data_IF_397578595233
#
_entry.id   IF_397578595233
#
_cell.length_a   1.000
_cell.length_b   1.000
_cell.length_c   1.000
_cell.angle_alpha   90.00
_cell.angle_beta   90.00
_cell.angle_gamma   90.00
#
_symmetry.space_group_name_H-M   'P 1'
#
loop_
_entity.id
_entity.type
_entity.pdbx_description
1 polymer ?
#
# COMPACT_ATOMS: atom_id res chain seq x y z
N UNK A 1 17.69 -47.88 8.93
CA UNK A 1 16.25 -46.61 9.17
C UNK A 1 16.14 -44.86 9.62
N UNK A 2 16.68 -45.28 10.93
CA UNK A 2 17.05 -43.92 11.96
C UNK A 2 17.52 -42.78 11.02
N UNK A 3 18.11 -42.66 9.97
CA UNK A 3 19.15 -41.71 9.62
C UNK A 3 18.24 -40.92 8.24
N UNK A 4 17.51 -41.58 7.43
CA UNK A 4 16.66 -41.46 6.23
C UNK A 4 15.21 -40.70 6.89
N UNK A 5 15.04 -41.23 8.40
CA UNK A 5 13.55 -40.35 8.59
C UNK A 5 14.22 -39.47 9.44
N UNK A 6 15.66 -39.01 9.86
CA UNK A 6 15.58 -37.60 11.01
C UNK A 6 15.92 -36.72 9.47
N UNK A 7 16.26 -37.26 8.13
CA UNK A 7 16.64 -36.67 6.90
C UNK A 7 15.41 -35.86 6.79
N UNK A 8 14.14 -37.05 6.76
CA UNK A 8 12.99 -36.43 6.28
C UNK A 8 12.29 -35.48 7.21
N UNK A 9 12.59 -35.35 8.66
CA UNK A 9 12.42 -34.65 10.09
C UNK A 9 12.92 -33.29 9.43
N UNK A 10 14.29 -32.93 9.44
CA UNK A 10 15.06 -31.66 9.24
C UNK A 10 14.59 -30.91 7.85
N UNK A 11 14.07 -32.30 6.94
CA UNK A 11 13.59 -31.06 5.37
C UNK A 11 12.18 -30.30 6.23
N UNK A 12 11.15 -31.58 6.65
CA UNK A 12 9.85 -30.84 7.24
C UNK A 12 10.17 -29.56 7.64
N UNK A 13 11.26 -29.63 9.04
CA UNK A 13 11.46 -28.40 9.52
C UNK A 13 12.04 -27.07 8.82
N UNK A 14 12.68 -27.67 7.80
CA UNK A 14 13.41 -26.32 6.86
C UNK A 14 11.79 -26.26 6.21
N UNK A 15 10.70 -26.72 5.68
CA UNK A 15 10.04 -26.13 4.92
C UNK A 15 9.35 -25.44 6.08
N UNK A 16 8.64 -25.56 7.29
CA UNK A 16 8.51 -25.07 8.16
C UNK A 16 8.75 -23.54 8.35
N UNK A 17 10.48 -23.95 8.41
CA UNK A 17 11.26 -22.37 8.74
C UNK A 17 10.80 -21.32 6.86
N UNK A 18 11.13 -21.79 6.16
CA UNK A 18 10.53 -21.15 4.66
C UNK A 18 9.37 -20.82 4.54
N UNK A 19 8.26 -20.98 5.54
CA UNK A 19 6.71 -20.39 5.17
C UNK A 19 6.93 -19.81 6.35
N UNK A 20 7.39 -19.93 7.15
CA UNK A 20 7.24 -19.16 8.65
C UNK A 20 8.14 -17.72 8.45
N UNK A 21 9.45 -17.70 7.44
CA UNK A 21 10.08 -16.88 6.43
C UNK A 21 8.90 -15.99 5.58
N UNK A 22 8.62 -16.79 4.70
CA UNK A 22 7.11 -16.29 3.46
C UNK A 22 6.47 -15.49 4.66
N UNK A 23 5.37 -15.63 5.27
CA UNK A 23 5.14 -15.15 6.34
C UNK A 23 5.35 -14.28 6.73
N UNK A 24 6.63 -13.86 7.80
CA UNK A 24 7.28 -12.75 7.75
C UNK A 24 7.42 -11.74 6.48
N UNK A 25 8.27 -11.87 5.47
CA UNK A 25 8.37 -11.37 4.84
C UNK A 25 6.73 -10.67 3.93
N UNK A 26 5.88 -10.78 3.97
CA UNK A 26 4.27 -11.02 3.70
C UNK A 26 4.17 -9.39 4.67
N UNK A 27 4.08 -10.08 6.11
CA UNK A 27 3.59 -9.43 7.00
C UNK A 27 4.38 -7.88 6.73
N UNK A 28 5.57 -7.69 7.08
CA UNK A 28 6.78 -6.94 6.87
C UNK A 28 6.39 -6.24 5.91
N UNK A 29 6.29 -6.55 4.44
CA UNK A 29 6.02 -6.29 3.23
C UNK A 29 4.57 -5.50 3.20
N UNK A 30 3.29 -6.22 4.45
CA UNK A 30 2.02 -4.81 4.41
C UNK A 30 2.33 -3.93 5.29
N UNK A 31 3.11 -4.28 6.31
CA UNK A 31 3.38 -3.13 7.52
C UNK A 31 3.99 -1.75 6.75
N UNK A 32 4.79 -1.82 5.73
CA UNK A 32 5.31 -1.03 5.15
C UNK A 32 4.90 -0.13 4.13
N UNK A 33 3.64 -1.04 3.80
CA UNK A 33 3.04 -0.48 2.42
C UNK A 33 1.78 -0.06 2.94
N UNK A 34 0.72 -0.96 2.36
CA UNK A 34 -0.86 -0.82 2.18
C UNK A 34 -1.37 -0.88 4.10
N UNK A 35 -0.58 -0.52 4.98
CA UNK A 35 -1.04 -0.44 6.05
C UNK A 35 -0.29 0.66 6.81
N UNK A 36 0.75 1.58 6.00
CA UNK A 36 1.08 2.68 6.36
C UNK A 36 0.61 3.91 5.54
N UNK A 37 -0.04 4.93 6.59
CA UNK A 37 -0.51 6.13 5.63
C UNK A 37 0.15 6.57 4.77
N UNK A 38 1.67 6.59 5.48
CA UNK A 38 2.59 7.61 4.46
C UNK A 38 2.89 6.82 3.45
N UNK A 39 3.06 5.76 2.91
CA UNK A 39 3.06 5.23 1.64
C UNK A 39 2.32 5.33 1.37
N UNK A 40 0.50 5.42 1.29
CA UNK A 40 -0.05 5.90 0.28
C UNK A 40 -0.33 7.50 0.16
N UNK A 41 0.37 7.89 1.36
CA UNK A 41 0.39 9.82 0.69
C UNK A 41 1.35 10.21 0.12
N UNK A 42 2.98 9.13 -0.24
CA UNK A 42 3.50 9.75 -0.99
C UNK A 42 3.32 8.97 -2.14
N UNK A 43 2.99 7.86 -2.59
CA UNK A 43 2.50 7.53 -3.70
C UNK A 43 1.45 8.36 -4.65
N UNK A 44 0.63 9.32 -3.48
CA UNK A 44 -0.20 10.34 -4.09
C UNK A 44 0.64 11.32 -4.57
N UNK A 45 1.93 11.80 -3.59
CA UNK A 45 2.35 12.91 -4.04
C UNK A 45 3.44 12.86 -5.38
N UNK A 46 3.58 11.48 -5.61
CA UNK A 46 4.89 11.43 -6.69
C UNK A 46 4.15 10.98 -7.94
N UNK A 47 2.62 10.74 -7.64
CA UNK A 47 1.58 10.24 -8.97
C UNK A 47 1.36 12.13 -9.28
N UNK A 48 0.41 12.03 -10.48
CA UNK A 48 -0.50 13.56 -10.94
C UNK A 48 -1.49 13.25 -10.29
N UNK A 49 -1.89 12.34 -9.38
CA UNK A 49 -3.13 12.06 -8.10
C UNK A 49 -3.83 13.30 -8.01
N UNK A 50 -3.35 14.50 -7.02
CA UNK A 50 -3.77 15.54 -6.60
C UNK A 50 -4.06 16.75 -8.02
N UNK A 51 -3.03 16.58 -9.03
CA UNK A 51 -3.35 17.14 -10.22
C UNK A 51 -4.84 16.67 -11.01
N UNK A 52 -4.76 15.28 -11.18
CA UNK A 52 -5.91 14.75 -11.72
C UNK A 52 -7.22 14.63 -11.36
N UNK A 53 -7.05 14.71 -9.77
CA UNK A 53 -8.18 15.00 -9.04
C UNK A 53 -8.77 16.56 -9.16
N UNK A 54 -7.93 17.82 -9.56
CA UNK A 54 -8.42 18.66 -9.58
C UNK A 54 -9.30 19.06 -10.88
N UNK A 55 -8.78 18.34 -11.77
CA UNK A 55 -9.06 18.33 -13.15
C UNK A 55 -10.55 17.39 -13.47
N UNK A 56 -10.82 16.44 -12.58
CA UNK A 56 -12.07 15.39 -12.06
C UNK A 56 -12.88 16.13 -11.25
N UNK A 57 -12.55 16.80 -10.63
CA UNK A 57 -13.43 17.34 -9.71
C UNK A 57 -14.52 18.66 -10.86
N UNK A 58 -13.40 19.61 -11.04
CA UNK A 58 -13.71 20.53 -11.91
C UNK A 58 -14.55 20.37 -13.02
N UNK A 59 -14.00 19.45 -13.93
CA UNK A 59 -15.42 18.75 -14.87
C UNK A 59 -16.66 18.29 -14.00
N UNK A 60 -17.15 17.82 -13.64
CA UNK A 60 -18.26 17.43 -12.55
C UNK A 60 -18.73 18.02 -12.28
N UNK A 61 -18.03 19.56 -11.73
CA UNK A 61 -18.87 20.88 -11.18
C UNK A 61 -19.35 21.73 -12.40
N UNK A 62 -18.00 21.81 -13.75
CA UNK A 62 -18.39 22.50 -14.83
C UNK A 62 -20.31 21.80 -14.94
N UNK A 63 -19.98 20.47 -15.46
CA UNK A 63 -21.53 19.68 -15.51
C UNK A 63 -22.86 20.34 -14.42
N UNK A 64 -22.15 20.72 -13.42
CA UNK A 64 -23.31 20.92 -12.41
C UNK A 64 -23.84 22.32 -12.64
N UNK A 65 -22.73 23.39 -13.34
CA UNK A 65 -22.87 24.79 -13.03
C UNK A 65 -23.47 25.16 -14.32
N UNK A 66 -23.46 24.26 -15.42
CA UNK A 66 -24.01 24.60 -16.71
C UNK A 66 -25.93 24.59 -16.49
N UNK A 67 -26.61 24.07 -15.48
CA UNK A 67 -27.47 23.91 -14.86
C UNK A 67 -28.13 25.35 -13.81
N UNK A 68 -26.83 26.01 -13.35
CA UNK A 68 -26.48 27.64 -13.43
C UNK A 68 -26.39 28.40 -13.58
N UNK A 69 -25.60 28.22 -14.80
CA UNK A 69 -25.38 29.62 -15.72
C UNK A 69 -23.91 29.79 -15.11
N UNK A 70 -23.13 29.34 -14.90
CA UNK A 70 -21.95 29.51 -14.57
C UNK A 70 -20.77 28.91 -15.37
N UNK A 71 -19.87 29.78 -16.15
CA UNK A 71 -19.04 29.74 -16.85
C UNK A 71 -18.09 29.12 -16.63
N UNK A 72 -17.54 27.66 -17.46
CA UNK A 72 -16.52 26.97 -16.91
C UNK A 72 -15.20 27.76 -16.14
N UNK A 73 -14.76 28.95 -16.84
CA UNK A 73 -13.74 29.48 -16.16
C UNK A 73 -13.64 30.14 -14.94
N UNK A 74 -14.76 29.47 -14.16
CA UNK A 74 -15.39 30.01 -12.62
C UNK A 74 -14.51 28.61 -12.00
N UNK A 75 -15.02 27.70 -12.32
CA UNK A 75 -14.54 26.41 -11.27
C UNK A 75 -13.33 25.94 -11.56
N UNK A 76 -12.36 27.02 -12.63
CA UNK A 76 -10.89 26.20 -12.35
C UNK A 76 -10.11 27.47 -11.48
N UNK A 77 -10.80 28.63 -10.61
CA UNK A 77 -10.53 29.26 -9.39
C UNK A 77 -10.67 28.77 -7.96
N UNK A 78 -11.81 27.62 -8.15
CA UNK A 78 -12.70 27.09 -6.95
C UNK A 78 -11.60 25.41 -6.29
N UNK A 79 -10.97 25.15 -7.09
CA UNK A 79 -11.14 23.66 -6.61
C UNK A 79 -9.37 24.08 -7.01
N UNK A 80 -8.85 23.99 -5.65
CA UNK A 80 -7.10 24.39 -5.83
C UNK A 80 -6.52 22.75 -5.13
N UNK A 81 -5.28 22.42 -5.86
CA UNK A 81 -4.71 21.22 -5.29
C UNK A 81 -3.92 21.09 -4.23
N UNK A 82 -3.79 22.22 -3.41
CA UNK A 82 -3.41 22.37 -1.79
C UNK A 82 -4.52 22.00 -0.87
N UNK A 83 -6.26 22.38 -1.51
CA UNK A 83 -7.19 22.04 -0.25
C UNK A 83 -7.42 20.55 -0.60
N UNK A 84 -7.16 20.37 -2.41
CA UNK A 84 -7.67 18.53 -2.15
C UNK A 84 -6.16 17.53 -1.26
N UNK A 85 -5.12 18.07 -1.48
CA UNK A 85 -4.05 17.44 -0.86
C UNK A 85 -4.09 17.26 1.22
N UNK A 86 -4.48 18.90 1.67
CA UNK A 86 -4.79 18.76 3.14
C UNK A 86 -6.55 17.98 3.39
N UNK A 87 -7.35 17.81 2.73
CA UNK A 87 -8.48 17.44 3.11
C UNK A 87 -8.24 16.00 3.16
N UNK A 88 -7.54 15.07 2.00
CA UNK A 88 -6.82 13.67 1.34
C UNK A 88 -5.88 13.41 2.86
N UNK A 89 -5.36 14.45 2.94
CA UNK A 89 -4.24 13.89 3.99
C UNK A 89 -4.99 13.65 5.47
N UNK A 90 -5.81 14.60 5.87
CA UNK A 90 -6.29 14.39 7.01
C UNK A 90 -7.60 12.99 7.16
N UNK A 91 -8.23 13.00 5.36
CA UNK A 91 -8.63 11.94 5.59
C UNK A 91 -8.02 10.76 5.73
N UNK A 92 -6.96 10.43 5.26
CA UNK A 92 -6.00 9.33 5.39
C UNK A 92 -5.63 8.93 6.93
N UNK A 93 -5.42 10.29 7.64
CA UNK A 93 -4.98 10.10 8.86
C UNK A 93 -5.83 9.45 9.89
N UNK A 94 -7.18 9.78 9.51
CA UNK A 94 -8.30 9.90 10.60
C UNK A 94 -8.68 8.49 9.86
N UNK A 95 -8.89 7.85 9.35
CA UNK A 95 -8.82 7.13 8.34
C UNK A 95 -7.78 5.52 8.96
N UNK A 96 -6.66 5.70 9.12
CA UNK A 96 -5.37 4.88 9.61
C UNK A 96 -5.84 4.47 11.05
N UNK A 97 -6.38 5.65 11.67
CA UNK A 97 -6.69 5.75 13.30
C UNK A 97 -7.62 5.38 13.88
N UNK A 98 -8.58 4.80 13.03
CA UNK A 98 -10.25 4.18 13.16
C UNK A 98 -11.43 5.60 13.23
N UNK A 99 -10.97 6.66 12.87
CA UNK A 99 -12.13 7.44 13.01
C UNK A 99 -12.75 7.80 11.56
N UNK A 100 -14.10 7.98 12.22
CA UNK A 100 -15.65 8.59 10.80
C UNK A 100 -14.38 9.16 9.57
N UNK A 101 -13.94 8.31 8.82
CA UNK A 101 -13.17 9.30 8.13
C UNK A 101 -13.91 10.02 7.02
N UNK A 102 -14.54 11.42 7.52
CA UNK A 102 -15.16 11.96 6.53
C UNK A 102 -14.13 13.07 5.92
N UNK A 103 -14.45 13.46 4.88
CA UNK A 103 -13.76 14.46 3.81
C UNK A 103 -14.39 16.08 4.57
N UNK A 104 -13.65 16.53 4.94
CA UNK A 104 -13.92 18.18 5.08
C UNK A 104 -14.11 18.92 4.11
N UNK A 105 -15.28 19.44 4.08
CA UNK A 105 -15.66 20.60 2.74
C UNK A 105 -15.87 21.76 3.28
N UNK A 106 -15.23 22.18 4.63
CA UNK A 106 -15.39 23.64 4.75
C UNK A 106 -14.36 24.60 4.27
N UNK A 107 -13.07 24.43 3.70
CA UNK A 107 -11.94 25.23 2.98
C UNK A 107 -12.77 25.22 1.49
N UNK A 108 -13.00 24.06 0.78
CA UNK A 108 -13.89 24.08 -0.05
C UNK A 108 -15.20 25.12 -0.39
N UNK A 109 -16.28 25.20 0.45
CA UNK A 109 -17.08 26.00 0.81
C UNK A 109 -17.04 27.24 0.92
N UNK A 110 -15.73 27.61 1.45
CA UNK A 110 -16.07 29.22 1.88
C UNK A 110 -14.93 29.31 0.51
N UNK A 111 -14.23 29.05 -0.09
CA UNK A 111 -13.86 29.37 -1.36
C UNK A 111 -14.47 29.11 -2.47
N UNK A 112 -15.49 28.24 -2.58
CA UNK A 112 -16.76 28.45 -3.65
C UNK A 112 -17.11 29.51 -3.10
N UNK A 113 -17.60 30.05 -2.57
CA UNK A 113 -18.81 31.36 -1.86
C UNK A 113 -18.23 32.43 -2.08
N UNK A 114 -16.44 32.49 -2.32
CA UNK A 114 -15.79 33.75 -2.16
C UNK A 114 -15.73 34.15 -3.45
N UNK A 115 -15.62 32.67 -4.25
CA UNK A 115 -15.14 33.13 -5.59
C UNK A 115 -16.55 33.42 -6.42
N UNK A 116 -17.60 32.76 -6.11
CA UNK A 116 -19.15 33.19 -6.63
C UNK A 116 -19.66 34.87 -6.45
N UNK A 117 -19.47 35.23 -4.79
CA UNK A 117 -19.35 36.29 -5.00
C UNK A 117 -18.48 37.58 -5.94
N UNK A 118 -17.25 37.18 -6.05
CA UNK A 118 -16.60 37.54 -7.17
C UNK A 118 -17.12 37.79 -8.71
N UNK A 119 -17.61 36.78 -8.70
CA UNK A 119 -18.31 35.92 -10.07
C UNK A 119 -19.35 37.16 -10.02
N UNK A 120 -20.58 37.39 -9.04
CA UNK A 120 -21.76 38.12 -9.25
C UNK A 120 -20.94 39.43 -9.14
N UNK A 121 -20.50 39.71 -8.39
CA UNK A 121 -20.15 41.23 -8.50
C UNK A 121 -19.57 41.78 -10.17
N UNK A 122 -18.23 41.15 -10.45
CA UNK A 122 -17.73 41.22 -11.89
C UNK A 122 -18.40 41.07 -13.22
N UNK A 123 -19.49 40.36 -13.05
CA UNK A 123 -20.73 40.07 -14.36
C UNK A 123 -21.99 40.63 -14.14
N UNK A 124 -22.02 41.16 -13.18
CA UNK A 124 -23.82 41.74 -12.94
C UNK A 124 -24.84 40.93 -12.43
N UNK A 125 -24.75 39.20 -12.50
CA UNK A 125 -25.72 38.47 -12.66
C UNK A 125 -26.18 38.75 -11.16
N UNK A 126 -27.93 38.73 -11.64
CA UNK A 126 -29.00 38.81 -11.26
C UNK A 126 -28.84 36.89 -9.97
N UNK A 127 -28.81 37.46 -8.68
CA UNK A 127 -28.88 36.39 -7.83
C UNK A 127 -30.19 35.68 -7.76
N UNK A 128 -30.86 35.01 -7.82
CA UNK A 128 -31.94 34.10 -7.89
C UNK A 128 -32.63 34.17 -6.59
N UNK A 129 -32.28 33.63 -5.48
CA UNK A 129 -32.19 33.53 -3.82
C UNK A 129 -31.17 32.93 -3.36
N UNK A 130 -31.19 33.88 -2.49
CA UNK A 130 -30.25 32.83 -1.14
C UNK A 130 -30.62 31.03 -1.12
N UNK A 131 -31.68 30.73 -1.19
CA UNK A 131 -31.53 29.07 -0.60
C UNK A 131 -31.00 28.55 -2.27
N UNK A 132 -31.35 28.79 -3.50
CA UNK A 132 -30.80 28.18 -4.59
C UNK A 132 -29.24 28.45 -4.67
N UNK A 133 -28.20 29.69 -3.98
CA UNK A 133 -27.01 29.54 -3.96
C UNK A 133 -26.59 28.43 -3.03
N UNK A 134 -27.40 28.29 -1.88
CA UNK A 134 -27.10 26.99 -0.95
C UNK A 134 -27.20 25.79 -1.00
N UNK A 135 -27.84 25.47 -2.01
CA UNK A 135 -28.00 24.37 -3.07
C UNK A 135 -26.80 24.40 -3.94
N UNK A 136 -26.70 25.18 -4.53
CA UNK A 136 -25.46 24.64 -5.58
C UNK A 136 -24.35 24.70 -5.19
N UNK A 137 -23.79 25.78 -3.90
CA UNK A 137 -22.99 25.20 -2.55
C UNK A 137 -22.98 23.80 -2.21
N UNK A 138 -23.76 23.61 -1.68
CA UNK A 138 -24.00 21.76 -0.61
C UNK A 138 -24.40 20.73 -1.69
N UNK A 139 -24.62 20.85 -3.41
CA UNK A 139 -23.97 20.10 -4.50
C UNK A 139 -22.74 19.79 -5.03
N UNK A 140 -22.27 21.03 -4.69
CA UNK A 140 -20.72 21.26 -5.20
C UNK A 140 -19.37 20.95 -4.39
N UNK A 141 -20.44 20.48 -2.87
CA UNK A 141 -19.63 20.61 -2.08
C UNK A 141 -19.37 18.57 -1.92
N UNK A 142 -20.63 18.59 -2.08
CA UNK A 142 -21.05 16.39 -2.19
C UNK A 142 -20.38 15.83 -3.44
N UNK A 143 -20.28 17.11 -4.72
CA UNK A 143 -19.22 16.42 -6.11
C UNK A 143 -17.73 15.96 -5.08
N UNK A 144 -17.35 17.29 -4.77
CA UNK A 144 -15.83 17.40 -4.22
C UNK A 144 -15.83 15.78 -2.87
N UNK A 145 -16.56 16.16 -2.51
CA UNK A 145 -16.69 14.83 -1.00
C UNK A 145 -16.62 13.71 -1.98
N UNK A 146 -17.51 13.20 -2.90
CA UNK A 146 -17.66 12.14 -3.32
C UNK A 146 -16.03 11.56 -4.26
N UNK A 147 -15.52 12.92 -5.26
CA UNK A 147 -14.65 12.07 -5.65
C UNK A 147 -13.31 12.27 -5.42
N UNK A 148 -13.16 12.39 -3.60
CA UNK A 148 -12.13 12.47 -3.06
C UNK A 148 -12.03 11.06 -1.68
N UNK A 149 -13.59 10.85 -1.87
CA UNK A 149 -13.88 9.54 -0.88
C UNK A 149 -13.31 8.20 -1.68
N UNK A 150 -12.36 7.27 -1.12
CA UNK A 150 -12.03 6.22 -1.49
C UNK A 150 -12.94 5.14 -1.49
N UNK A 151 -13.06 4.87 -2.39
CA UNK A 151 -14.05 3.51 -2.55
C UNK A 151 -13.91 2.31 -1.48
N UNK A 152 -14.66 1.48 -0.82
CA UNK A 152 -14.58 0.81 0.09
C UNK A 152 -14.01 1.25 1.60
N UNK A 153 -13.58 1.80 1.62
CA UNK A 153 -12.57 2.74 2.64
C UNK A 153 -13.16 2.42 4.21
N UNK A 154 -14.68 2.94 4.39
CA UNK A 154 -15.40 3.63 5.01
C UNK A 154 -15.93 2.07 5.55
N UNK A 155 -15.43 0.61 4.81
CA UNK A 155 -16.20 -0.35 4.95
C UNK A 155 -15.00 -1.42 5.37
N UNK A 156 -13.47 -0.88 4.86
CA UNK A 156 -12.31 -1.56 5.57
C UNK A 156 -11.71 -1.25 6.57
N UNK A 157 -12.46 0.00 6.93
CA UNK A 157 -11.21 1.10 8.15
C UNK A 157 -11.32 0.35 9.50
N UNK A 158 -12.16 -0.52 9.85
CA UNK A 158 -12.43 -1.43 11.19
C UNK A 158 -11.26 -2.48 11.38
N UNK A 159 -11.32 -3.19 9.86
CA UNK A 159 -10.11 -4.73 9.61
C UNK A 159 -8.75 -4.04 9.27
N UNK A 160 -8.47 -2.85 8.46
CA UNK A 160 -7.69 -2.30 8.75
C UNK A 160 -6.81 -2.53 9.60
N UNK A 161 -7.41 -0.98 10.54
CA UNK A 161 -7.02 -0.48 11.71
C UNK A 161 -6.75 -1.35 12.73
N UNK A 162 -7.70 -2.86 12.97
CA UNK A 162 -7.46 -3.79 13.82
C UNK A 162 -6.04 -4.71 13.36
N UNK A 163 -5.93 -4.79 12.14
CA UNK A 163 -4.77 -5.38 11.43
C UNK A 163 -3.39 -5.07 11.76
N UNK A 164 -3.49 -3.76 11.58
CA UNK A 164 -2.50 -2.54 11.92
C UNK A 164 -1.55 -2.91 13.18
N UNK A 165 -3.01 -2.56 13.86
CA UNK A 165 -2.64 -2.41 15.43
C UNK A 165 -1.68 -4.54 15.74
N UNK A 166 -2.22 -4.82 15.31
CA UNK A 166 -1.92 -6.53 15.40
C UNK A 166 -0.38 -6.69 14.82
N UNK A 167 -0.30 -6.16 13.82
CA UNK A 167 1.15 -6.46 12.87
C UNK A 167 2.61 -6.05 13.64
N UNK A 168 2.46 -5.35 14.36
CA UNK A 168 3.91 -5.16 15.19
C UNK A 168 3.75 -6.61 15.87
N UNK A 169 2.81 -7.67 16.58
CA UNK A 169 3.05 -8.97 17.16
C UNK A 169 3.02 -9.45 16.96
N UNK A 170 2.67 -9.97 15.58
CA UNK A 170 2.29 -10.67 14.66
C UNK A 170 4.03 -10.94 13.91
N UNK A 171 4.59 -9.83 13.64
CA UNK A 171 6.04 -9.73 13.67
C UNK A 171 7.03 -10.45 14.18
N UNK A 172 6.89 -10.02 15.39
CA UNK A 172 7.70 -9.91 17.17
C UNK A 172 7.49 -11.72 16.89
N UNK A 173 5.83 -12.21 16.88
CA UNK A 173 5.70 -13.51 17.20
C UNK A 173 6.62 -14.42 15.83
N UNK A 174 6.38 -14.00 14.50
CA UNK A 174 7.15 -14.50 13.24
C UNK A 174 8.54 -14.60 14.07
N UNK A 175 9.11 -13.84 14.03
CA UNK A 175 10.57 -13.92 13.77
C UNK A 175 11.14 -14.44 15.11
N UNK A 176 10.60 -14.37 16.43
CA UNK A 176 10.67 -15.31 17.55
C UNK A 176 10.57 -17.11 16.94
N UNK A 177 9.82 -17.18 16.38
CA UNK A 177 9.48 -18.28 16.15
C UNK A 177 10.49 -19.39 14.62
N UNK A 178 10.65 -17.83 13.93
CA UNK A 178 12.07 -18.15 12.99
C UNK A 178 12.86 -18.90 14.24
N UNK A 179 13.95 -17.83 14.69
CA UNK A 179 15.18 -18.56 15.69
C UNK A 179 14.88 -19.51 16.66
N UNK A 180 13.50 -19.99 16.94
CA UNK A 180 13.74 -20.85 17.54
C UNK A 180 13.88 -22.20 16.85
N UNK A 181 13.13 -21.82 15.47
CA UNK A 181 13.23 -22.97 14.72
C UNK A 181 14.69 -23.17 14.28
N UNK A 182 15.43 -21.95 14.32
CA UNK A 182 16.98 -21.97 13.30
C UNK A 182 17.91 -22.73 14.84
N UNK A 183 17.39 -22.52 15.91
CA UNK A 183 17.90 -22.97 17.06
C UNK A 183 17.61 -24.47 17.21
N UNK A 184 16.59 -24.96 16.70
CA UNK A 184 16.16 -26.44 17.26
C UNK A 184 16.82 -27.06 16.11
N UNK A 185 17.07 -26.73 14.70
CA UNK A 185 17.93 -26.90 13.45
C UNK A 185 19.54 -27.46 13.78
N UNK A 186 20.30 -26.39 14.85
CA UNK A 186 21.40 -26.14 14.76
C UNK A 186 21.81 -27.04 16.12
N UNK A 187 21.12 -27.41 17.53
CA UNK A 187 21.73 -28.31 18.31
C UNK A 187 20.79 -29.58 18.03
N UNK A 188 20.09 -29.97 17.20
CA UNK A 188 19.74 -31.29 17.08
C UNK A 188 20.49 -32.14 15.97
N UNK A 189 20.92 -31.32 15.26
CA UNK A 189 22.13 -31.84 14.74
C UNK A 189 23.59 -31.76 15.06
N UNK A 190 24.32 -32.59 15.32
CA UNK A 190 25.67 -33.21 16.16
C UNK A 190 26.53 -32.32 15.61
N UNK A 191 26.79 -32.79 13.48
CA UNK A 191 27.39 -31.38 12.71
C UNK A 191 27.22 -30.40 12.62
N UNK A 192 27.75 -29.26 12.43
CA UNK A 192 26.57 -27.64 12.32
C UNK A 192 26.76 -27.39 11.03
N UNK A 193 27.98 -28.11 9.83
CA UNK A 193 27.36 -28.43 8.67
C UNK A 193 26.26 -28.60 7.97
N UNK A 194 25.91 -29.60 8.67
CA UNK A 194 24.23 -30.19 8.45
C UNK A 194 23.38 -29.43 8.68
N UNK A 195 23.23 -28.98 9.58
CA UNK A 195 22.45 -27.51 9.91
C UNK A 195 22.32 -26.45 9.47
N UNK A 196 23.51 -25.92 8.89
CA UNK A 196 23.71 -24.84 8.28
C UNK A 196 22.62 -25.36 6.80
N UNK A 197 22.95 -26.52 6.10
CA UNK A 197 22.62 -27.09 4.89
C UNK A 197 20.77 -27.08 4.97
N UNK A 198 20.34 -27.29 6.44
CA UNK A 198 18.65 -26.71 6.06
C UNK A 198 18.46 -25.90 6.26
N UNK A 199 18.72 -24.92 7.12
CA UNK A 199 18.73 -23.57 7.08
C UNK A 199 18.71 -22.86 5.64
N UNK A 200 19.84 -23.29 4.73
CA UNK A 200 20.42 -23.08 3.46
C UNK A 200 19.18 -23.20 2.73
N UNK A 201 18.56 -24.49 2.19
CA UNK A 201 17.00 -25.10 2.14
C UNK A 201 15.97 -24.25 2.81
N UNK A 202 15.64 -23.50 3.63
CA UNK A 202 14.84 -23.17 4.41
C UNK A 202 14.63 -21.92 3.07
N UNK A 203 15.76 -20.79 3.36
CA UNK A 203 16.05 -19.45 2.61
C UNK A 203 15.93 -19.67 1.19
N UNK A 204 16.53 -20.54 0.54
CA UNK A 204 16.12 -20.89 -0.65
C UNK A 204 15.07 -20.87 -0.85
N UNK A 205 14.29 -21.47 -0.75
CA UNK A 205 12.63 -21.81 -0.62
C UNK A 205 12.01 -20.40 -0.31
N UNK A 206 12.42 -19.71 0.28
CA UNK A 206 11.74 -18.78 0.53
C UNK A 206 12.31 -17.37 -0.26
N UNK A 207 13.08 -17.55 -1.21
CA UNK A 207 13.54 -16.34 -2.16
C UNK A 207 13.04 -16.92 -3.45
N UNK A 208 12.50 -18.63 -3.84
CA UNK A 208 11.83 -18.73 -4.88
C UNK A 208 10.29 -17.79 -4.43
N UNK A 209 9.79 -18.90 -3.14
CA UNK A 209 8.37 -18.26 -3.16
C UNK A 209 7.94 -17.00 -3.06
N UNK A 210 9.29 -16.21 -2.21
CA UNK A 210 8.75 -14.36 -2.47
C UNK A 210 8.40 -14.14 -3.89
N UNK A 211 10.05 -14.35 -4.38
CA UNK A 211 10.40 -14.11 -5.89
C UNK A 211 9.35 -14.11 -6.95
N UNK A 212 8.34 -15.61 -7.07
CA UNK A 212 7.70 -16.15 -7.98
C UNK A 212 6.59 -14.66 -8.63
N UNK A 213 5.80 -13.96 -7.40
CA UNK A 213 4.68 -13.54 -7.42
C UNK A 213 5.31 -11.87 -8.32
N UNK A 214 6.29 -11.54 -7.77
CA UNK A 214 7.03 -10.05 -8.37
C UNK A 214 7.38 -10.39 -10.21
N UNK A 215 8.09 -11.70 -10.13
CA UNK A 215 8.55 -12.18 -11.22
C UNK A 215 7.50 -12.44 -12.78
N UNK A 216 6.17 -13.24 -12.10
CA UNK A 216 5.49 -13.30 -12.89
C UNK A 216 4.55 -11.99 -13.33
N UNK A 217 4.14 -10.88 -12.20
CA UNK A 217 3.48 -9.66 -12.59
C UNK A 217 4.63 -8.72 -13.29
N UNK A 218 5.60 -8.63 -12.93
CA UNK A 218 6.44 -7.75 -13.82
C UNK A 218 6.65 -8.38 -15.33
N UNK A 219 6.82 -9.85 -15.39
CA UNK A 219 6.56 -10.26 -16.68
C UNK A 219 5.28 -10.19 -17.76
N UNK A 220 4.19 -10.10 -17.25
CA UNK A 220 3.19 -10.51 -17.88
C UNK A 220 2.35 -8.72 -17.76
N UNK A 221 3.24 -7.34 -17.12
CA UNK A 221 2.15 -6.76 -17.38
C UNK A 221 0.94 -6.50 -17.02
N UNK A 222 0.43 -7.19 -15.89
CA UNK A 222 -0.95 -7.48 -16.13
C UNK A 222 -1.43 -6.19 -14.97
N UNK A 223 -0.82 -5.61 -14.21
CA UNK A 223 -1.26 -4.83 -12.92
C UNK A 223 -1.80 -3.30 -14.40
N UNK A 224 -0.52 -3.17 -15.44
CA UNK A 224 -1.05 -1.98 -16.30
C UNK A 224 -2.49 -2.13 -17.18
N UNK A 225 -3.31 -3.88 -17.37
CA UNK A 225 -4.19 -3.64 -17.92
C UNK A 225 -5.67 -3.62 -16.82
N UNK A 226 -5.30 -3.24 -15.86
CA UNK A 226 -6.62 -3.28 -15.34
C UNK A 226 -7.40 -1.78 -15.23
N UNK A 227 -8.79 -1.98 -15.73
CA UNK A 227 -9.17 -0.95 -15.68
C UNK A 227 -10.28 -0.01 -14.80
N UNK A 228 -9.38 1.24 -14.31
CA UNK A 228 -10.04 1.93 -13.73
C UNK A 228 -10.55 3.42 -14.65
N UNK A 229 -11.92 3.91 -13.65
CA UNK A 229 -11.89 4.91 -14.75
C UNK A 229 -11.50 6.35 -14.15
N UNK A 230 -11.54 6.15 -13.04
CA UNK A 230 -10.62 7.73 -12.69
C UNK A 230 -9.29 7.70 -12.80
N UNK A 231 -8.83 8.41 -13.80
CA UNK A 231 -7.05 8.35 -13.83
C UNK A 231 -6.21 8.63 -12.78
N UNK A 232 -6.46 9.84 -11.49
CA UNK A 232 -5.76 9.27 -10.84
C UNK A 232 -5.64 7.95 -9.61
N UNK A 233 -6.97 7.70 -9.27
CA UNK A 233 -6.70 6.26 -9.25
C UNK A 233 -5.84 5.01 -9.91
N UNK A 234 -6.09 5.08 -11.21
CA UNK A 234 -5.66 4.28 -11.90
C UNK A 234 -4.10 4.36 -11.81
N UNK A 235 -3.58 5.50 -12.20
CA UNK A 235 -2.14 6.13 -11.39
C UNK A 235 -1.42 5.40 -10.19
N UNK A 236 -2.22 5.90 -8.96
CA UNK A 236 -2.10 5.44 -7.59
C UNK A 236 -1.83 4.51 -7.77
N UNK A 237 -2.92 3.44 -8.14
CA UNK A 237 -3.07 2.04 -8.05
C UNK A 237 -2.08 0.95 -8.36
N UNK A 238 -1.68 1.44 -9.93
CA UNK A 238 -0.55 1.18 -10.75
C UNK A 238 0.88 1.01 -10.07
N UNK A 239 0.93 2.57 -9.15
CA UNK A 239 2.29 2.62 -8.89
C UNK A 239 2.81 1.84 -7.43
N UNK A 240 1.02 2.29 -6.79
CA UNK A 240 1.30 1.60 -5.68
C UNK A 240 1.64 -0.13 -5.30
N UNK A 241 1.25 -0.74 -6.61
CA UNK A 241 1.20 -2.12 -6.67
C UNK A 241 2.70 -2.12 -7.06
N UNK A 242 3.41 -1.53 -8.31
CA UNK A 242 4.56 -1.23 -8.74
C UNK A 242 5.55 -1.12 -7.74
N UNK A 243 5.57 -0.78 -6.68
CA UNK A 243 6.25 -0.08 -5.63
C UNK A 243 6.13 -1.63 -4.59
N UNK A 244 5.26 -2.03 -4.38
CA UNK A 244 5.21 -3.05 -3.75
C UNK A 244 5.95 -4.48 -4.17
N UNK A 245 5.52 -4.37 -5.73
CA UNK A 245 6.41 -5.52 -6.46
C UNK A 245 7.90 -5.48 -6.40
N UNK A 246 8.38 -3.86 -6.66
CA UNK A 246 9.90 -3.75 -6.16
C UNK A 246 10.33 -4.39 -4.77
N UNK A 247 9.33 -3.74 -3.96
CA UNK A 247 9.94 -4.31 -2.42
C UNK A 247 9.88 -5.50 -2.58
N UNK A 248 9.17 -6.60 -3.02
CA UNK A 248 8.99 -7.81 -2.70
C UNK A 248 10.40 -8.76 -3.34
N UNK A 249 10.30 -8.16 -5.12
CA UNK A 249 11.66 -8.54 -5.23
C UNK A 249 13.17 -8.52 -4.91
N UNK A 250 12.91 -7.35 -3.73
CA UNK A 250 14.21 -6.73 -3.04
C UNK A 250 14.29 -7.89 -1.78
N UNK A 251 13.41 -7.69 -1.34
CA UNK A 251 12.79 -8.89 -0.07
C UNK A 251 13.43 -10.43 -0.63
N UNK A 252 13.04 -10.74 -1.73
CA UNK A 252 13.46 -11.95 -2.60
C UNK A 252 15.17 -12.11 -2.83
N UNK A 253 15.58 -11.11 -3.53
CA UNK A 253 16.91 -10.59 -3.38
C UNK A 253 18.16 -10.93 -2.37
N UNK A 254 17.70 -10.72 -1.39
CA UNK A 254 18.26 -10.55 0.33
C UNK A 254 18.58 -11.78 0.74
N UNK A 255 17.02 -12.62 0.51
CA UNK A 255 16.92 -14.50 1.19
C UNK A 255 17.87 -14.83 0.03
N UNK A 256 18.19 -14.70 -1.50
CA UNK A 256 19.20 -14.69 -2.52
C UNK A 256 20.59 -14.76 -2.31
N UNK A 257 20.95 -13.91 -1.43
CA UNK A 257 22.13 -13.65 -0.97
C UNK A 257 21.85 -14.51 0.12
N UNK A 258 21.41 -14.17 1.18
CA UNK A 258 21.42 -15.00 2.34
C UNK A 258 21.74 -16.44 1.91
N UNK A 259 21.28 -16.86 1.37
CA UNK A 259 20.92 -18.73 0.55
C UNK A 259 22.39 -18.73 -0.03
N UNK A 260 23.12 -17.80 -0.51
CA UNK A 260 24.59 -17.96 -1.19
C UNK A 260 25.33 -18.20 -0.26
N UNK A 261 25.42 -17.12 0.62
CA UNK A 261 26.43 -17.24 2.11
C UNK A 261 25.81 -18.55 2.71
N UNK A 262 25.04 -18.68 3.14
CA UNK A 262 24.89 -19.95 3.73
C UNK A 262 25.34 -21.41 3.07
N UNK A 263 25.22 -21.40 1.47
CA UNK A 263 25.94 -22.22 0.82
C UNK A 263 27.33 -22.83 0.64
N UNK A 264 27.93 -21.04 0.61
CA UNK A 264 29.85 -21.50 0.72
C UNK A 264 29.86 -21.86 2.20
N UNK A 265 29.14 -21.39 3.10
CA UNK A 265 29.64 -21.87 4.45
C UNK A 265 29.42 -23.66 4.64
N UNK A 266 28.33 -23.78 4.43
CA UNK A 266 28.18 -24.99 4.61
C UNK A 266 29.40 -25.89 4.03
N UNK A 267 29.77 -25.65 2.55
CA UNK A 267 30.65 -25.84 1.73
C UNK A 267 31.90 -26.28 2.52
N UNK A 268 32.70 -24.57 2.65
CA UNK A 268 33.97 -24.86 3.80
C UNK A 268 33.89 -25.73 5.12
N UNK A 269 32.41 -25.64 5.66
CA UNK A 269 32.84 -26.52 7.03
C UNK A 269 32.51 -27.81 6.89
N UNK A 270 31.97 -28.14 5.56
CA UNK A 270 31.86 -29.84 5.11
C UNK A 270 33.30 -30.23 5.18
N UNK A 271 34.08 -28.85 4.27
CA UNK A 271 35.61 -29.63 3.90
C UNK A 271 36.55 -29.81 5.09
N UNK A 272 35.88 -29.18 6.07
CA UNK A 272 36.92 -29.27 7.50
C UNK A 272 36.64 -29.94 7.98
N UNK A 273 35.44 -30.83 8.48
CA UNK A 273 35.04 -31.68 8.89
C UNK A 273 35.66 -33.16 8.91
N UNK A 274 35.86 -33.12 7.08
CA UNK A 274 36.61 -34.12 6.37
C UNK A 274 38.37 -34.31 6.30
N UNK A 275 38.57 -33.39 6.70
CA UNK A 275 40.30 -33.25 6.88
C UNK A 275 40.62 -33.31 8.85
N UNK A 276 39.53 -33.68 9.51
CA UNK A 276 39.61 -34.32 10.67
C UNK A 276 38.78 -35.60 10.91
#
# INVERSE_FOLDING_TARGET
MHSKIRGIVFCLLSFVLSFVLLLLSISVMLEATILNPSYILDNMNTTNYFTDKKDEITRELVDLGYASGLEESFFGNVVETVTIHDDTEDYLESYYNGGSAKISTVAFRQRFNSELDSYIKKNNVKVASSDSREYLINKAASVYEANLRIPMFSMLSPYLTALKDMMPLLIGGLVVFAAILCVIIIFANRWKHRAVRYICYATSGTFITVGIIPAVLFSTGYVSKINIESRAFYNLFVQSINSVLIALAICSAVFLIISIGLFFLHKNMRKHASEE
#
